data_IF_801541580860
#
_entry.id   IF_801541580860
#
_cell.length_a   1.000
_cell.length_b   1.000
_cell.length_c   1.000
_cell.angle_alpha   90.00
_cell.angle_beta   90.00
_cell.angle_gamma   90.00
#
_symmetry.space_group_name_H-M   'P 1'
#
loop_
_entity.id
_entity.type
_entity.pdbx_description
1 polymer ?
#
# COMPACT_ATOMS: atom_id res chain seq x y z
N UNK A 1 13.29 -12.80 14.29
CA UNK A 1 13.57 -12.27 13.69
C UNK A 1 13.21 -12.09 13.36
N UNK A 2 12.97 -11.36 13.27
CA UNK A 2 12.75 -10.56 12.36
C UNK A 2 13.58 -10.50 11.34
N UNK A 3 13.36 -10.64 10.30
CA UNK A 3 13.67 -10.83 9.79
C UNK A 3 13.47 -9.89 8.97
N UNK A 4 12.77 -9.05 8.67
CA UNK A 4 12.84 -8.14 7.93
C UNK A 4 12.95 -7.26 8.21
N UNK A 5 14.02 -6.48 7.70
CA UNK A 5 14.50 -5.56 7.96
C UNK A 5 14.55 -4.28 6.75
N UNK A 6 13.40 -4.66 6.04
CA UNK A 6 13.20 -3.32 5.12
C UNK A 6 13.02 -1.89 5.69
N UNK A 7 13.42 -1.09 5.69
CA UNK A 7 13.50 -0.05 6.47
C UNK A 7 11.90 0.61 5.90
N UNK A 8 11.41 1.40 6.79
CA UNK A 8 10.31 2.21 6.03
C UNK A 8 10.48 3.60 5.89
N UNK A 9 10.57 3.77 4.73
CA UNK A 9 10.51 5.04 3.94
C UNK A 9 9.81 6.44 4.10
N UNK A 10 10.47 7.57 3.83
CA UNK A 10 9.51 8.41 4.02
C UNK A 10 7.57 8.08 2.45
N UNK A 11 8.49 7.75 1.63
CA UNK A 11 7.44 7.47 0.51
C UNK A 11 6.49 6.32 0.86
N UNK A 12 7.11 5.35 1.10
CA UNK A 12 6.52 4.25 2.25
C UNK A 12 5.41 4.89 2.77
N UNK A 13 6.04 5.53 3.73
CA UNK A 13 4.92 5.95 4.87
C UNK A 13 3.58 6.87 4.55
N UNK A 14 4.21 7.82 3.34
CA UNK A 14 2.93 8.49 2.95
C UNK A 14 1.96 7.34 1.78
N UNK A 15 2.72 6.52 1.00
CA UNK A 15 1.12 5.63 0.84
C UNK A 15 0.51 5.21 1.87
N UNK A 16 1.17 4.72 2.92
CA UNK A 16 0.12 3.64 3.58
C UNK A 16 -0.22 4.55 4.57
N UNK A 17 0.00 5.88 4.48
CA UNK A 17 -0.88 6.87 5.35
C UNK A 17 -2.47 6.76 4.41
N UNK A 18 -1.84 7.15 3.22
CA UNK A 18 -3.11 7.55 2.19
C UNK A 18 -3.91 6.53 2.39
N UNK A 19 -3.51 4.83 2.37
CA UNK A 19 -4.46 3.92 2.30
C UNK A 19 -5.25 3.88 3.78
N UNK A 20 -4.63 4.12 4.80
CA UNK A 20 -5.47 3.51 6.18
C UNK A 20 -6.53 4.98 6.06
N UNK A 21 -6.01 6.33 5.39
CA UNK A 21 -7.15 7.38 5.81
C UNK A 21 -8.54 7.07 4.22
N UNK A 22 -7.64 6.47 3.51
CA UNK A 22 -8.55 6.35 2.33
C UNK A 22 -10.06 5.30 2.66
N UNK A 23 -8.98 3.92 3.38
CA UNK A 23 -10.23 3.11 4.15
C UNK A 23 -11.28 3.91 5.08
N UNK A 24 -10.55 4.59 6.19
CA UNK A 24 -11.52 5.06 6.88
C UNK A 24 -12.37 5.88 6.50
N UNK A 25 -12.26 6.43 5.50
CA UNK A 25 -12.87 7.94 4.52
C UNK A 25 -14.09 7.05 3.90
N UNK A 26 -13.62 5.89 3.62
CA UNK A 26 -14.16 5.06 2.19
C UNK A 26 -14.69 4.04 2.66
N UNK A 27 -14.45 3.26 3.50
CA UNK A 27 -14.86 1.73 3.86
C UNK A 27 -14.28 0.85 2.94
N UNK A 28 -13.18 0.70 1.97
CA UNK A 28 -13.02 0.01 1.10
C UNK A 28 -11.47 0.35 0.77
N UNK A 29 -10.74 -0.30 0.12
CA UNK A 29 -9.87 -0.18 0.00
C UNK A 29 -9.02 0.53 -1.59
N UNK A 30 -8.09 1.18 -1.51
CA UNK A 30 -7.62 2.04 -2.77
C UNK A 30 -7.11 1.21 -3.98
N UNK A 31 -7.69 1.54 -5.31
CA UNK A 31 -7.21 0.45 -6.39
C UNK A 31 -5.57 1.11 -6.47
N UNK A 32 -4.70 -0.02 -7.06
CA UNK A 32 -3.45 0.83 -7.15
C UNK A 32 -3.47 2.05 -8.04
N UNK A 33 -4.70 1.84 -9.24
CA UNK A 33 -4.63 3.52 -10.10
C UNK A 33 -5.32 4.53 -8.67
N UNK A 34 -6.07 4.38 -7.94
CA UNK A 34 -6.56 5.42 -7.42
C UNK A 34 -5.34 6.00 -5.96
N UNK A 35 -4.10 4.66 -5.99
CA UNK A 35 -3.15 4.94 -4.69
C UNK A 35 -2.27 6.32 -5.72
N UNK A 36 -1.70 5.77 -6.84
CA UNK A 36 -0.71 6.29 -8.17
C UNK A 36 -1.42 7.95 -7.55
N UNK A 37 -2.84 8.03 -8.48
CA UNK A 37 -3.36 9.15 -7.89
C UNK A 37 -3.52 9.95 -7.26
N UNK A 38 -3.45 9.50 -6.43
CA UNK A 38 -3.72 10.21 -4.90
C UNK A 38 -2.52 10.44 -4.60
N UNK A 39 -1.26 9.88 -4.96
CA UNK A 39 0.38 10.36 -4.47
C UNK A 39 0.97 11.34 -5.85
N UNK A 40 0.11 11.30 -7.01
CA UNK A 40 0.73 11.90 -7.50
C UNK A 40 1.72 11.49 -8.52
N UNK A 41 1.51 10.02 -8.86
CA UNK A 41 2.59 8.85 -9.61
C UNK A 41 2.37 9.18 -10.97
N UNK A 42 2.70 9.06 -11.76
CA UNK A 42 2.43 8.69 -13.26
C UNK A 42 2.09 7.06 -13.29
N UNK A 43 2.97 6.14 -12.89
CA UNK A 43 2.75 4.96 -13.11
C UNK A 43 2.13 3.89 -12.16
N UNK A 44 1.58 2.95 -12.39
CA UNK A 44 1.32 1.99 -10.94
C UNK A 44 2.40 0.87 -10.55
N UNK A 45 3.42 1.03 -11.19
CA UNK A 45 4.43 0.36 -11.44
C UNK A 45 4.74 0.84 -10.02
N UNK A 46 5.20 1.98 -10.07
CA UNK A 46 5.41 2.51 -9.11
C UNK A 46 4.96 2.41 -7.30
N UNK A 47 3.68 2.10 -7.62
CA UNK A 47 2.39 1.86 -6.40
C UNK A 47 2.91 0.34 -6.47
N UNK A 48 3.22 -0.50 -7.39
CA UNK A 48 3.28 -1.91 -7.21
C UNK A 48 4.58 -2.56 -6.60
N UNK A 49 5.59 -1.33 -6.62
CA UNK A 49 6.93 -1.65 -6.31
C UNK A 49 7.13 -1.50 -4.57
N UNK A 50 6.21 -0.38 -3.99
CA UNK A 50 5.89 0.09 -2.87
C UNK A 50 5.11 -0.93 -1.97
N UNK A 51 3.90 -1.20 -2.77
CA UNK A 51 2.89 -2.24 -2.09
C UNK A 51 3.66 -3.39 -1.81
N UNK A 52 4.88 -3.92 -2.47
CA UNK A 52 5.64 -5.61 -2.45
C UNK A 52 6.42 -4.94 -1.21
N UNK A 53 6.98 -4.04 -1.01
CA UNK A 53 7.71 -3.20 0.11
C UNK A 53 7.20 -3.86 1.20
N UNK A 54 5.88 -2.70 1.43
CA UNK A 54 4.64 -2.92 2.23
C UNK A 54 4.33 -4.07 2.75
N UNK A 55 4.22 -5.19 1.73
CA UNK A 55 3.62 -6.35 2.38
C UNK A 55 5.11 -7.53 3.05
N UNK A 56 6.13 -7.09 2.47
CA UNK A 56 7.14 -7.91 2.82
C UNK A 56 7.68 -7.38 4.65
N UNK A 57 7.20 -5.73 4.68
CA UNK A 57 7.25 -5.98 5.97
C UNK A 57 6.32 -6.11 7.13
N UNK A 58 5.31 -6.57 6.49
CA UNK A 58 3.80 -6.99 7.30
C UNK A 58 3.08 -6.01 7.66
N UNK A 59 3.18 -4.82 6.95
CA UNK A 59 2.27 -3.77 7.05
C UNK A 59 1.03 -3.68 6.29
N UNK A 60 0.50 -4.63 5.21
CA UNK A 60 -0.05 -4.81 4.14
C UNK A 60 -0.18 -6.24 3.92
N UNK A 61 -1.35 -6.96 3.42
CA UNK A 61 -1.56 -8.29 3.15
C UNK A 61 -2.27 -7.95 1.70
N UNK A 62 -1.87 -9.15 0.26
CA UNK A 62 -2.24 -8.80 -0.86
C UNK A 62 -3.26 -10.08 -1.35
N UNK A 63 -3.96 -9.53 -1.65
CA UNK A 63 -5.42 -10.22 -1.39
C UNK A 63 -5.36 -11.00 -3.56
N UNK A 64 -5.59 -12.27 -3.49
CA UNK A 64 -5.63 -12.10 -5.16
C UNK A 64 -6.88 -11.85 -6.01
N UNK A 65 -7.11 -11.55 -7.10
CA UNK A 65 -8.19 -12.01 -7.48
C UNK A 65 -8.83 -10.57 -7.52
N UNK A 66 -8.65 -9.62 -6.94
CA UNK A 66 -9.66 -8.67 -6.60
C UNK A 66 -8.39 -6.99 -7.05
N UNK A 67 -9.36 -6.31 -7.36
CA UNK A 67 -9.19 -4.58 -8.01
C UNK A 67 -8.96 -4.36 -6.99
N UNK A 68 -9.37 -4.03 -5.46
CA UNK A 68 -8.84 -3.49 -4.19
C UNK A 68 -8.09 -4.64 -3.68
N UNK A 69 -7.18 -4.82 -4.26
CA UNK A 69 -6.10 -6.64 -3.69
C UNK A 69 -5.68 -6.52 -2.30
N UNK A 70 -5.49 -5.33 -1.91
CA UNK A 70 -4.88 -5.36 -0.33
C UNK A 70 -5.50 -4.99 0.99
N UNK A 71 -4.93 -5.51 1.86
CA UNK A 71 -5.75 -5.40 3.48
C UNK A 71 -4.24 -4.76 4.23
N UNK A 72 -5.18 -3.98 5.67
CA UNK A 72 -4.13 -3.41 6.33
C UNK A 72 -3.99 -4.74 7.11
N UNK A 73 -2.90 -4.85 7.58
CA UNK A 73 -2.63 -5.83 8.84
C UNK A 73 -2.07 -5.16 9.62
N UNK A 74 -3.44 -5.29 11.08
CA UNK A 74 -3.41 -4.50 11.92
C UNK A 74 -3.32 -5.42 13.24
#
# INVERSE_FOLDING_TARGET
MTKNKIPMTPVMLRLLNFIKKYYRKNKYMPTFQEMAEGLDYKSKNSITVLIDKLANRNDLKKIKGYRRNIELND
#
